data_IF_520009918278
#
_entry.id   IF_520009918278
#
_cell.length_a   1.000
_cell.length_b   1.000
_cell.length_c   1.000
_cell.angle_alpha   90.00
_cell.angle_beta   90.00
_cell.angle_gamma   90.00
#
_symmetry.space_group_name_H-M   'P 1'
#
loop_
_entity.id
_entity.type
_entity.pdbx_description
1 polymer ?
#
# COMPACT_ATOMS: atom_id res chain seq x y z
N UNK A 1 -61.30 7.70 10.90
CA UNK A 1 -60.40 7.73 12.33
C UNK A 1 -59.46 6.95 11.62
N UNK A 2 -58.53 7.18 10.59
CA UNK A 2 -57.28 6.42 10.12
C UNK A 2 -56.36 6.94 9.27
N UNK A 3 -56.53 8.36 8.97
CA UNK A 3 -55.62 8.83 7.90
C UNK A 3 -54.26 9.47 8.49
N UNK A 4 -54.24 9.66 9.43
CA UNK A 4 -53.27 10.04 10.57
C UNK A 4 -51.76 9.19 10.74
N UNK A 5 -51.81 8.19 10.43
CA UNK A 5 -50.83 7.25 10.34
C UNK A 5 -49.65 7.04 8.96
N UNK A 6 -50.03 7.93 8.05
CA UNK A 6 -49.63 8.05 6.87
C UNK A 6 -48.59 9.31 6.45
N UNK A 7 -48.40 9.92 7.23
CA UNK A 7 -46.97 11.07 7.31
C UNK A 7 -46.06 10.84 8.69
N UNK A 8 -45.52 9.70 8.59
CA UNK A 8 -44.39 9.58 9.24
C UNK A 8 -43.26 10.39 8.31
N UNK A 9 -42.44 10.93 9.26
CA UNK A 9 -41.76 12.09 8.16
C UNK A 9 -40.40 10.86 7.77
N UNK A 10 -40.22 10.58 6.42
CA UNK A 10 -38.65 9.49 6.31
C UNK A 10 -37.83 10.10 7.00
N UNK A 11 -37.08 8.94 7.71
CA UNK A 11 -36.41 9.11 8.55
C UNK A 11 -34.83 9.93 7.68
N UNK A 12 -33.88 10.51 7.95
CA UNK A 12 -33.31 11.34 7.56
C UNK A 12 -32.19 10.61 7.22
N UNK A 13 -31.96 10.63 5.30
CA UNK A 13 -30.90 9.96 5.21
C UNK A 13 -29.38 9.83 5.80
N UNK A 14 -29.33 8.67 6.45
CA UNK A 14 -28.35 7.90 7.39
C UNK A 14 -27.41 7.49 6.26
N UNK A 15 -27.76 7.05 4.74
CA UNK A 15 -26.88 7.23 3.77
C UNK A 15 -25.52 7.71 3.41
N UNK A 16 -25.72 8.88 3.11
CA UNK A 16 -24.50 10.01 2.80
C UNK A 16 -23.51 10.14 3.80
N UNK A 17 -23.92 10.32 5.39
CA UNK A 17 -22.87 10.30 5.92
C UNK A 17 -21.67 9.24 6.00
N UNK A 18 -22.61 7.64 5.67
CA UNK A 18 -21.89 6.62 6.18
C UNK A 18 -20.75 6.06 4.38
N UNK A 19 -21.66 6.77 3.65
CA UNK A 19 -20.89 6.52 2.09
C UNK A 19 -19.57 7.53 2.40
N UNK A 20 -19.90 8.87 2.55
CA UNK A 20 -18.28 9.56 2.64
C UNK A 20 -17.34 8.85 3.42
N UNK A 21 -18.00 8.77 4.48
CA UNK A 21 -16.61 8.24 5.31
C UNK A 21 -16.51 6.55 5.33
N UNK A 22 -16.68 6.05 4.53
CA UNK A 22 -16.35 4.85 4.24
C UNK A 22 -15.50 5.22 2.61
N UNK A 23 -15.47 5.83 1.96
CA UNK A 23 -14.94 6.64 1.05
C UNK A 23 -13.53 7.28 1.41
N UNK A 24 -13.52 8.15 2.66
CA UNK A 24 -12.55 8.44 3.39
C UNK A 24 -11.51 7.39 3.98
N UNK A 25 -12.18 6.74 4.21
CA UNK A 25 -11.53 5.55 4.96
C UNK A 25 -10.67 4.41 4.17
N UNK A 26 -11.26 4.22 3.01
CA UNK A 26 -10.89 3.43 1.92
C UNK A 26 -9.52 4.46 1.35
N UNK A 27 -9.43 5.58 1.11
CA UNK A 27 -8.69 6.60 0.65
C UNK A 27 -7.72 6.78 1.34
N UNK A 28 -7.53 7.07 2.58
CA UNK A 28 -6.78 6.97 3.77
C UNK A 28 -5.88 5.18 4.28
N UNK A 29 -6.53 4.27 4.06
CA UNK A 29 -6.16 3.35 3.79
C UNK A 29 -5.12 2.67 2.93
N UNK A 30 -5.08 3.11 1.22
CA UNK A 30 -4.69 2.98 0.27
C UNK A 30 -3.29 4.15 0.35
N UNK A 31 -3.76 5.43 0.85
CA UNK A 31 -2.77 6.26 1.10
C UNK A 31 -1.61 6.30 2.31
N UNK A 32 -2.11 5.25 3.27
CA UNK A 32 -0.71 4.73 4.17
C UNK A 32 -0.23 2.99 3.76
N UNK A 33 -1.00 2.30 2.72
CA UNK A 33 -0.65 1.20 2.27
C UNK A 33 0.95 1.64 1.05
N UNK A 34 0.25 2.99 0.29
CA UNK A 34 1.53 3.18 -0.56
C UNK A 34 2.79 3.91 0.60
N UNK A 35 2.22 4.72 1.37
CA UNK A 35 3.55 5.50 2.16
C UNK A 35 4.18 4.57 2.87
N UNK A 36 4.02 3.50 3.37
CA UNK A 36 4.83 3.13 4.28
C UNK A 36 5.38 2.46 3.86
N UNK A 37 5.67 1.63 2.89
CA UNK A 37 7.26 0.78 2.05
C UNK A 37 8.16 2.24 1.98
N UNK A 38 7.53 3.27 1.31
CA UNK A 38 8.68 4.57 0.85
C UNK A 38 9.37 4.97 2.06
N UNK A 39 8.47 5.20 3.13
CA UNK A 39 9.06 5.79 4.73
C UNK A 39 10.03 4.36 4.71
N UNK A 40 10.00 3.03 5.08
CA UNK A 40 10.97 2.10 5.14
C UNK A 40 12.59 2.34 4.45
N UNK A 41 12.11 2.65 2.94
CA UNK A 41 13.03 2.54 2.03
C UNK A 41 14.18 3.89 2.16
N UNK A 42 13.46 5.03 2.55
CA UNK A 42 13.68 6.36 2.85
C UNK A 42 14.74 6.29 3.65
N UNK A 43 14.44 5.26 4.92
CA UNK A 43 14.84 4.86 6.49
C UNK A 43 16.38 4.28 6.15
N UNK A 44 15.89 3.29 5.14
CA UNK A 44 17.37 2.33 4.95
C UNK A 44 18.37 3.11 4.15
N UNK A 45 18.11 4.15 3.24
CA UNK A 45 18.48 5.36 2.69
C UNK A 45 19.47 5.75 3.81
N UNK A 46 19.00 6.76 5.06
CA UNK A 46 19.33 7.88 5.86
C UNK A 46 20.66 6.83 6.72
N UNK A 47 20.21 5.97 7.01
CA UNK A 47 20.56 5.10 7.97
C UNK A 47 21.77 3.98 7.47
N UNK A 48 21.44 4.10 5.97
CA UNK A 48 22.82 3.29 5.50
C UNK A 48 22.74 1.64 5.41
N UNK A 49 21.67 1.34 5.97
CA UNK A 49 21.50 -0.02 6.35
C UNK A 49 21.14 -0.49 4.91
N UNK A 50 21.88 -1.66 4.27
CA UNK A 50 22.68 -2.44 3.43
C UNK A 50 21.66 -2.50 2.19
N UNK A 51 20.99 -1.39 1.69
CA UNK A 51 20.81 -0.71 0.69
C UNK A 51 21.77 -1.36 -0.39
N UNK A 52 23.17 -0.59 -0.17
CA UNK A 52 24.05 -0.26 -1.43
C UNK A 52 24.63 -1.96 -1.36
N UNK A 53 24.31 -2.70 -0.22
CA UNK A 53 24.92 -4.38 -0.31
C UNK A 53 23.48 -5.25 -1.11
N UNK A 54 22.69 -5.22 -0.68
CA UNK A 54 21.44 -5.40 -1.48
C UNK A 54 20.99 -5.23 -2.91
N UNK A 55 21.57 -4.08 -3.29
CA UNK A 55 21.29 -3.78 -4.85
C UNK A 55 22.71 -3.29 -4.97
N UNK A 56 22.92 -3.55 -6.37
CA UNK A 56 24.48 -3.49 -7.13
C UNK A 56 24.15 -2.01 -7.68
N UNK A 57 22.86 -1.18 -7.32
CA UNK A 57 23.71 0.37 -8.19
C UNK A 57 22.01 1.17 -7.03
N UNK A 58 22.31 2.21 -6.37
CA UNK A 58 20.95 3.02 -5.71
C UNK A 58 20.12 3.37 -6.72
N UNK A 59 20.00 3.11 -8.06
CA UNK A 59 19.51 3.53 -9.39
C UNK A 59 18.28 2.49 -8.99
N UNK A 60 18.65 1.32 -8.83
CA UNK A 60 17.42 -0.02 -8.48
C UNK A 60 16.63 0.25 -7.19
N UNK A 61 16.86 0.74 -6.29
CA UNK A 61 16.02 1.25 -4.94
C UNK A 61 15.37 2.73 -5.76
N UNK A 62 15.90 3.43 -6.07
CA UNK A 62 15.79 4.48 -6.24
C UNK A 62 14.28 4.45 -7.64
N UNK A 63 14.10 3.55 -8.70
CA UNK A 63 13.45 3.37 -9.78
C UNK A 63 11.97 2.46 -8.44
N UNK A 64 12.48 1.46 -7.65
CA UNK A 64 11.68 0.61 -7.15
C UNK A 64 10.51 1.57 -6.38
N UNK A 65 11.00 2.57 -5.53
CA UNK A 65 10.26 3.56 -4.76
C UNK A 65 9.55 3.82 -5.30
N UNK A 66 9.36 4.09 -6.43
CA UNK A 66 8.29 5.11 -7.54
C UNK A 66 7.05 3.73 -7.79
N UNK A 67 7.85 2.73 -8.22
CA UNK A 67 7.29 2.10 -9.15
C UNK A 67 6.83 0.51 -8.33
N UNK A 68 7.12 -0.15 -7.62
CA UNK A 68 7.02 -1.54 -6.90
C UNK A 68 7.74 -1.26 -5.40
N UNK A 69 7.42 -0.02 -4.39
CA UNK A 69 8.20 -0.07 -3.26
C UNK A 69 8.10 -0.95 -2.61
N UNK A 70 6.75 -2.18 -2.46
CA UNK A 70 6.47 -3.30 -1.33
C UNK A 70 7.88 -4.44 -1.92
N UNK A 71 8.04 -4.46 -3.18
CA UNK A 71 8.88 -5.61 -3.80
C UNK A 71 10.17 -4.60 -3.25
N UNK A 72 10.66 -3.91 -3.48
CA UNK A 72 12.03 -3.50 -3.29
C UNK A 72 12.36 -3.22 -1.48
N UNK A 73 11.19 -2.71 -0.97
CA UNK A 73 11.38 -3.07 0.56
C UNK A 73 11.54 -4.95 1.19
N UNK A 74 10.48 -5.75 0.42
CA UNK A 74 10.85 -6.96 1.08
C UNK A 74 12.04 -7.67 0.66
N UNK A 75 12.51 -6.98 -0.60
CA UNK A 75 13.76 -7.54 -0.70
C UNK A 75 15.34 -7.15 -0.66
N UNK A 76 14.98 -5.92 -0.21
CA UNK A 76 15.92 -4.89 0.95
C UNK A 76 16.19 -5.80 2.21
N UNK A 77 14.93 -6.38 2.65
CA UNK A 77 14.83 -6.73 4.28
C UNK A 77 14.96 -8.20 4.14
N UNK A 78 14.62 -8.97 3.30
CA UNK A 78 15.47 -10.30 3.50
C UNK A 78 16.94 -10.25 3.09
N UNK A 79 16.94 -9.72 2.06
CA UNK A 79 18.67 -9.57 1.89
C UNK A 79 19.35 -8.73 3.21
N UNK A 80 18.95 -8.00 3.96
CA UNK A 80 19.56 -7.55 5.50
C UNK A 80 19.25 -9.00 6.57
N UNK A 81 18.17 -9.44 6.56
CA UNK A 81 17.81 -11.01 7.66
C UNK A 81 19.02 -11.89 7.04
N UNK A 82 18.73 -12.29 6.15
CA UNK A 82 19.87 -13.37 5.72
C UNK A 82 21.06 -13.20 5.28
N UNK A 83 21.62 -12.24 5.62
CA UNK A 83 23.24 -12.37 5.76
C UNK A 83 23.83 -12.23 4.63
N UNK A 84 23.48 -11.16 3.34
CA UNK A 84 24.01 -11.08 1.95
C UNK A 84 23.23 -11.75 0.57
N UNK A 85 22.15 -12.64 0.78
CA UNK A 85 21.94 -12.96 -0.03
C UNK A 85 20.52 -13.32 0.58
N UNK A 86 19.15 -13.32 -0.94
CA UNK A 86 17.62 -13.55 -0.72
C UNK A 86 17.76 -15.19 -1.76
N UNK A 87 17.52 -16.54 -0.97
CA UNK A 87 17.42 -17.54 -1.70
C UNK A 87 16.56 -18.49 -1.07
N UNK A 88 15.60 -19.75 -1.83
CA UNK A 88 14.75 -20.68 -1.65
C UNK A 88 13.61 -19.64 -1.15
N UNK A 89 13.06 -19.72 0.35
CA UNK A 89 11.89 -19.24 0.47
C UNK A 89 11.39 -18.30 0.71
N UNK A 90 12.41 -17.48 1.07
CA UNK A 90 12.90 -15.79 0.76
C UNK A 90 11.87 -15.10 -0.29
N UNK A 91 11.88 -16.05 -1.33
CA UNK A 91 11.46 -14.88 -2.45
C UNK A 91 9.93 -14.98 -2.23
N UNK A 92 9.22 -15.52 -0.91
CA UNK A 92 7.92 -15.32 -1.19
C UNK A 92 7.62 -14.28 -0.30
N UNK A 93 8.04 -13.97 -0.05
CA UNK A 93 7.95 -12.59 0.59
C UNK A 93 7.74 -11.24 -0.46
N UNK A 94 9.08 -11.71 -1.20
CA UNK A 94 9.51 -10.77 -2.48
C UNK A 94 7.94 -10.50 -3.37
N UNK A 95 7.55 -12.27 -3.58
CA UNK A 95 6.47 -12.55 -4.86
C UNK A 95 5.58 -11.68 -4.31
N UNK A 96 5.21 -11.85 -2.81
CA UNK A 96 3.98 -11.09 -2.31
C UNK A 96 4.15 -9.47 -2.45
N UNK A 97 4.96 -9.12 -2.29
CA UNK A 97 5.30 -7.56 -2.63
C UNK A 97 5.23 -7.18 -3.91
N UNK A 98 5.41 -8.01 -5.25
CA UNK A 98 5.21 -7.95 -6.16
C UNK A 98 3.68 -7.59 -6.72
N UNK A 99 3.34 -8.65 -6.08
CA UNK A 99 1.81 -8.65 -6.30
C UNK A 99 1.07 -7.75 -6.00
N UNK A 100 1.41 -6.96 -4.36
CA UNK A 100 0.86 -5.90 -3.50
C UNK A 100 1.10 -4.82 -4.41
N UNK A 101 2.61 -4.81 -5.41
CA UNK A 101 2.39 -3.44 -6.18
C UNK A 101 1.66 -3.38 -7.03
N UNK A 102 1.50 -4.43 -7.70
CA UNK A 102 0.65 -4.42 -9.09
C UNK A 102 -0.96 -4.63 -8.90
N UNK A 103 -1.35 -5.09 -7.81
CA UNK A 103 -2.13 -4.68 -7.61
C UNK A 103 -2.87 -3.36 -7.41
N UNK A 104 -1.87 -2.83 -6.28
CA UNK A 104 -2.23 -0.92 -6.59
C UNK A 104 -2.23 -0.11 -7.17
N UNK A 105 -0.95 -0.89 -8.65
CA UNK A 105 -0.80 0.05 -9.93
C UNK A 105 -2.80 -0.42 -10.32
N UNK A 106 -3.20 -1.26 -10.55
CA UNK A 106 -4.25 -1.64 -11.49
C UNK A 106 -5.41 -1.03 -10.68
N UNK A 107 -5.82 -0.44 -9.42
CA UNK A 107 -6.45 0.01 -8.74
C UNK A 107 -6.06 1.59 -8.86
N UNK A 108 -5.10 1.74 -9.11
CA UNK A 108 -4.62 3.58 -9.62
C UNK A 108 -5.13 3.51 -10.79
N UNK A 109 -5.03 2.50 -11.76
CA UNK A 109 -5.22 2.93 -13.44
C UNK A 109 -7.03 2.89 -13.16
N UNK A 110 -7.39 1.89 -12.51
CA UNK A 110 -8.83 1.74 -12.67
C UNK A 110 -9.46 3.31 -12.11
N UNK A 111 -9.39 3.84 -11.33
CA UNK A 111 -9.76 5.15 -10.35
C UNK A 111 -9.59 6.24 -11.99
N UNK A 112 -8.01 5.93 -12.30
CA UNK A 112 -7.71 7.21 -13.71
C UNK A 112 -8.95 7.20 -14.66
N UNK A 113 -9.42 5.71 -15.16
CA UNK A 113 -10.25 5.63 -15.94
C UNK A 113 -11.40 5.80 -16.44
#
# INVERSE_FOLDING_TARGET
MTETFRQLPRPPKRSEKTANTDGLIAAAVLFMFALFPRLWILGFWIFSYGLDDAYSSWIIPAVGFVVAPWTTLLYAWMWAINSNSVSGWEWLPVAVGALLDLWFLWIVARLMR
#
